data_IF_366870254779
#
_entry.id   IF_366870254779
#
_cell.length_a   1.000
_cell.length_b   1.000
_cell.length_c   1.000
_cell.angle_alpha   90.00
_cell.angle_beta   90.00
_cell.angle_gamma   90.00
#
_symmetry.space_group_name_H-M   'P 1'
#
loop_
_entity.id
_entity.type
_entity.pdbx_description
1 polymer ?
#
# COMPACT_ATOMS: atom_id res chain seq x y z
N UNK A 1 -31.46 18.38 2.87
CA UNK A 1 -30.80 18.33 4.15
C UNK A 1 -29.64 18.14 3.25
N UNK A 2 -29.07 19.11 3.42
CA UNK A 2 -28.07 19.73 2.59
C UNK A 2 -26.81 19.65 2.83
N UNK A 3 -26.18 18.66 2.55
CA UNK A 3 -24.94 17.99 3.59
C UNK A 3 -23.73 18.70 2.07
N UNK A 4 -23.60 19.77 2.87
CA UNK A 4 -21.95 20.92 2.41
C UNK A 4 -21.34 20.02 3.05
N UNK A 5 -20.85 18.89 1.57
CA UNK A 5 -19.50 18.39 1.86
C UNK A 5 -18.66 19.35 1.02
N UNK A 6 -17.34 19.11 1.90
CA UNK A 6 -16.19 20.00 1.86
C UNK A 6 -15.25 19.11 1.10
N UNK A 7 -14.96 19.33 -0.64
CA UNK A 7 -14.83 18.15 -1.35
C UNK A 7 -13.39 18.59 -1.62
N UNK A 8 -12.71 20.18 -0.93
CA UNK A 8 -11.60 20.37 -0.29
C UNK A 8 -10.80 19.54 0.28
N UNK A 9 -11.78 18.86 0.90
CA UNK A 9 -11.16 17.99 2.34
C UNK A 9 -11.18 16.35 2.42
N UNK A 10 -11.82 16.14 1.11
CA UNK A 10 -12.04 14.61 0.66
C UNK A 10 -10.74 14.17 0.24
N UNK A 11 -10.41 13.25 1.05
CA UNK A 11 -9.59 12.18 0.39
C UNK A 11 -9.77 10.88 0.03
N UNK A 12 -10.94 10.63 -0.34
CA UNK A 12 -11.49 9.19 -0.66
C UNK A 12 -10.55 8.66 -2.60
N UNK A 13 -10.60 9.81 -3.58
CA UNK A 13 -10.41 9.40 -4.66
C UNK A 13 -8.65 9.62 -4.92
N UNK A 14 -7.51 9.70 -4.09
CA UNK A 14 -6.41 9.63 -3.67
C UNK A 14 -6.02 8.16 -4.74
N UNK A 15 -4.91 8.73 -5.43
CA UNK A 15 -4.24 8.05 -6.44
C UNK A 15 -3.84 7.02 -5.82
N UNK A 16 -4.27 5.33 -6.37
CA UNK A 16 -3.16 4.16 -6.15
C UNK A 16 -1.66 3.98 -6.30
N UNK A 17 -1.05 4.23 -5.24
CA UNK A 17 0.30 3.68 -5.14
C UNK A 17 0.95 2.60 -4.71
N UNK A 18 2.33 2.81 -4.71
CA UNK A 18 2.54 0.75 -4.18
C UNK A 18 3.31 1.21 -2.73
N UNK A 19 2.96 -0.04 -2.30
CA UNK A 19 2.99 -0.36 -0.70
C UNK A 19 3.97 -1.04 -0.25
N UNK A 20 5.16 -0.60 1.19
CA UNK A 20 5.78 -2.15 1.18
C UNK A 20 5.72 -1.85 2.58
N UNK A 21 5.39 -3.37 2.90
CA UNK A 21 5.33 -3.37 5.19
C UNK A 21 6.83 -3.77 5.10
N UNK A 22 7.18 -2.38 6.08
CA UNK A 22 8.60 -2.51 6.95
C UNK A 22 9.14 -3.64 7.74
N UNK A 23 7.58 -4.30 8.09
CA UNK A 23 8.00 -5.82 8.79
C UNK A 23 8.72 -6.98 8.23
N UNK A 24 7.69 -7.03 7.37
CA UNK A 24 8.13 -8.53 6.50
C UNK A 24 8.68 -8.65 5.18
N UNK A 25 8.94 -7.14 4.44
CA UNK A 25 9.39 -7.13 3.10
C UNK A 25 8.63 -6.78 2.36
N UNK A 26 7.21 -7.31 2.39
CA UNK A 26 6.28 -7.70 1.08
C UNK A 26 5.86 -6.21 0.72
N UNK A 27 5.80 -6.47 -0.95
CA UNK A 27 5.25 -5.41 -1.47
C UNK A 27 3.84 -5.49 -2.42
N UNK A 28 3.17 -4.41 -2.23
CA UNK A 28 2.28 -4.68 -3.44
C UNK A 28 1.95 -3.40 -3.90
N UNK A 29 1.34 -3.62 -5.45
CA UNK A 29 1.28 -2.16 -6.71
C UNK A 29 -0.21 -1.80 -6.38
N UNK A 30 -0.66 -1.01 -6.83
CA UNK A 30 -1.91 -0.51 -7.13
C UNK A 30 -2.82 -0.67 -6.02
N UNK A 31 -1.74 -0.06 -4.83
CA UNK A 31 -3.05 -0.15 -3.59
C UNK A 31 -2.71 0.91 -2.75
N UNK A 32 -3.28 1.38 -1.67
CA UNK A 32 -2.94 2.33 -0.52
C UNK A 32 -3.23 2.24 0.45
N UNK A 33 -2.59 2.83 1.55
CA UNK A 33 -2.94 2.83 3.11
C UNK A 33 -4.39 3.05 3.28
N UNK A 34 -4.74 2.21 3.97
CA UNK A 34 -6.59 3.00 4.71
C UNK A 34 -6.28 4.10 5.53
N UNK A 35 -6.79 5.13 4.79
CA UNK A 35 -6.91 6.74 5.93
C UNK A 35 -8.59 6.79 5.54
N UNK A 36 -9.14 7.02 7.20
CA UNK A 36 -10.31 7.42 7.21
C UNK A 36 -10.13 9.11 6.42
N UNK A 37 -11.20 9.51 5.50
CA UNK A 37 -12.05 10.52 5.31
C UNK A 37 -12.83 11.28 6.53
N UNK A 38 -12.53 12.29 6.77
CA UNK A 38 -13.50 13.18 7.43
C UNK A 38 -14.71 13.39 7.21
N UNK A 39 -14.72 13.70 5.61
CA UNK A 39 -16.10 13.42 4.89
C UNK A 39 -16.67 12.61 4.97
N UNK A 40 -15.92 11.51 4.72
CA UNK A 40 -16.65 10.29 3.97
C UNK A 40 -16.20 9.21 4.94
N UNK A 41 -16.19 8.94 6.77
CA UNK A 41 -15.94 7.95 7.56
C UNK A 41 -15.92 6.29 7.07
N UNK A 42 -17.46 6.32 6.53
CA UNK A 42 -17.94 5.06 6.18
C UNK A 42 -16.89 4.80 4.81
N UNK A 43 -16.80 5.44 4.25
CA UNK A 43 -16.14 4.60 3.06
C UNK A 43 -14.84 3.96 2.81
N UNK A 44 -14.93 2.90 2.26
CA UNK A 44 -13.70 1.89 2.21
C UNK A 44 -13.94 1.17 0.81
N UNK A 45 -12.33 1.35 0.22
CA UNK A 45 -12.17 0.45 -1.10
C UNK A 45 -11.52 -0.62 -0.60
N UNK A 46 -11.67 -1.94 -1.62
CA UNK A 46 -10.53 -2.90 -2.27
C UNK A 46 -9.19 -3.06 -1.73
N UNK A 47 -9.07 -1.75 -2.56
CA UNK A 47 -7.49 -0.87 -2.51
C UNK A 47 -6.73 -0.66 -1.13
N UNK A 48 -7.97 -0.40 0.11
CA UNK A 48 -7.23 0.05 1.05
C UNK A 48 -6.63 -1.08 1.97
N UNK A 49 -5.72 -1.00 2.33
CA UNK A 49 -4.66 -2.14 3.31
C UNK A 49 -4.59 -1.01 4.29
N UNK A 50 -5.21 -2.31 5.17
CA UNK A 50 -5.62 -1.82 6.80
C UNK A 50 -4.46 -2.26 7.51
N UNK A 51 -3.95 -3.54 6.74
CA UNK A 51 -2.87 -4.15 7.56
C UNK A 51 -2.02 -5.20 6.42
N UNK A 52 -1.00 -5.47 6.51
CA UNK A 52 -0.12 -6.34 5.12
C UNK A 52 -1.06 -8.07 5.29
N UNK A 53 -1.20 -7.53 4.26
CA UNK A 53 -1.85 -9.69 3.75
C UNK A 53 -0.88 -10.44 3.38
N UNK A 54 0.56 -10.51 4.04
CA UNK A 54 1.29 -11.43 4.34
C UNK A 54 1.60 -11.58 5.65
N UNK A 55 1.98 -10.86 6.86
CA UNK A 55 2.18 -10.50 7.94
C UNK A 55 0.90 -10.49 9.31
N UNK A 56 -0.02 -10.07 8.44
CA UNK A 56 -1.25 -9.11 9.58
C UNK A 56 -1.04 -7.83 10.32
N UNK A 57 0.60 -7.96 10.21
CA UNK A 57 1.12 -6.52 11.18
C UNK A 57 -0.12 -4.89 10.80
N UNK A 58 -0.45 -4.08 11.55
CA UNK A 58 -0.90 -3.38 11.56
C UNK A 58 -0.75 -1.68 10.19
N UNK A 59 -1.54 -1.01 9.98
CA UNK A 59 -1.54 -0.32 9.17
C UNK A 59 0.17 0.24 9.19
N UNK A 60 0.80 0.90 10.73
CA UNK A 60 1.74 1.35 10.56
C UNK A 60 3.25 1.04 10.30
N UNK A 61 2.83 0.02 10.28
CA UNK A 61 4.27 -0.74 9.14
C UNK A 61 4.55 -0.69 7.46
N UNK A 62 2.88 -0.16 7.22
CA UNK A 62 2.90 -0.21 5.54
C UNK A 62 3.44 1.21 5.43
N UNK A 63 4.09 1.63 4.35
CA UNK A 63 4.94 2.67 3.70
C UNK A 63 3.95 2.86 2.33
N UNK A 64 3.81 4.03 2.02
CA UNK A 64 3.46 4.46 0.06
C UNK A 64 4.51 4.83 0.17
N UNK A 65 5.16 4.70 -1.58
CA UNK A 65 5.98 5.16 -2.15
C UNK A 65 5.10 5.74 -3.95
N UNK A 66 5.22 7.18 -4.01
CA UNK A 66 4.88 7.19 -5.53
C UNK A 66 5.68 6.89 -5.98
N UNK A 67 4.99 6.36 -7.08
CA UNK A 67 5.47 6.31 -8.75
C UNK A 67 5.91 7.18 -9.15
N UNK A 68 6.60 8.41 -8.93
CA UNK A 68 7.05 9.45 -9.82
C UNK A 68 8.21 9.30 -10.20
N UNK A 69 8.94 8.34 -10.54
CA UNK A 69 9.90 7.79 -10.88
C UNK A 69 9.97 6.09 -11.66
N UNK A 70 9.84 6.27 -12.96
CA UNK A 70 10.22 4.81 -12.97
C UNK A 70 11.58 4.15 -12.97
N UNK A 71 11.61 3.60 -11.85
CA UNK A 71 12.68 2.83 -11.37
C UNK A 71 12.35 1.59 -11.86
N UNK A 72 12.66 1.36 -12.57
CA UNK A 72 13.96 -0.13 -13.28
C UNK A 72 14.35 -0.74 -12.71
N UNK A 73 14.26 -1.29 -11.03
CA UNK A 73 15.01 -1.75 -10.45
C UNK A 73 14.85 -3.50 -10.43
N UNK A 74 16.21 -3.56 -11.49
CA UNK A 74 16.68 -5.19 -11.83
C UNK A 74 16.09 -6.03 -10.25
N UNK A 75 15.09 -6.62 -10.00
CA UNK A 75 15.41 -7.80 -8.70
C UNK A 75 16.50 -8.49 -8.94
N UNK A 76 17.89 -8.54 -8.34
CA UNK A 76 18.41 -8.88 -8.40
C UNK A 76 17.70 -10.74 -7.64
N UNK A 77 17.21 -11.70 -8.72
CA UNK A 77 17.09 -12.87 -7.80
C UNK A 77 18.48 -13.13 -7.61
N UNK A 78 18.88 -13.17 -5.85
CA UNK A 78 19.57 -14.66 -5.56
C UNK A 78 18.69 -15.80 -5.28
N UNK A 79 19.17 -16.81 -6.87
CA UNK A 79 18.76 -18.12 -6.45
C UNK A 79 19.94 -18.87 -5.94
N UNK A 80 19.42 -18.93 -4.06
CA UNK A 80 19.57 -20.15 -3.52
C UNK A 80 19.49 -21.45 -4.36
N UNK A 81 20.88 -21.95 -5.07
CA UNK A 81 21.03 -23.19 -5.45
C UNK A 81 21.83 -23.83 -4.19
N UNK A 82 21.45 -24.35 -3.22
CA UNK A 82 22.00 -25.53 -2.76
C UNK A 82 21.97 -26.54 -3.38
N UNK A 83 23.27 -27.22 -4.06
CA UNK A 83 23.19 -28.95 -4.54
C UNK A 83 24.78 -29.42 -3.75
N UNK A 84 24.49 -30.30 -3.15
CA UNK A 84 25.74 -31.07 -2.75
C UNK A 84 25.92 -31.77 -3.75
N UNK A 85 27.49 -32.52 -3.53
CA UNK A 85 27.58 -33.61 -3.87
C UNK A 85 28.75 -33.56 -5.32
N UNK A 86 30.30 -34.21 -5.43
CA UNK A 86 30.67 -35.05 -5.00
C UNK A 86 32.04 -34.77 -4.49
#
# INVERSE_FOLDING_TARGET
MDINFNMDKCICHRPLVSVLCRNCGYRLSNCRKKIKCEEHPNVSYIQDLTECPQCHNSNDYLHEYGTSKSFSIRLSTKEETKTRSC
#
